data_IF_349216040626
#
_entry.id   IF_349216040626
#
_cell.length_a   1.000
_cell.length_b   1.000
_cell.length_c   1.000
_cell.angle_alpha   90.00
_cell.angle_beta   90.00
_cell.angle_gamma   90.00
#
_symmetry.space_group_name_H-M   'P 1'
#
loop_
_entity.id
_entity.type
_entity.pdbx_description
1 polymer ?
#
# COMPACT_ATOMS: atom_id res chain seq x y z
N UNK A 1 -38.80 -41.31 29.12
CA UNK A 1 -37.84 -39.86 29.03
C UNK A 1 -37.10 -39.94 27.86
N UNK A 2 -37.30 -38.86 26.76
CA UNK A 2 -36.95 -38.81 25.72
C UNK A 2 -36.22 -37.95 26.05
N UNK A 3 -35.08 -38.00 25.29
CA UNK A 3 -33.60 -37.60 25.54
C UNK A 3 -33.39 -36.59 24.42
N UNK A 4 -33.68 -35.10 24.50
CA UNK A 4 -33.75 -33.95 22.91
C UNK A 4 -31.92 -33.92 23.06
N UNK A 5 -31.32 -34.38 22.53
CA UNK A 5 -29.80 -34.46 21.99
C UNK A 5 -30.10 -32.98 20.59
N UNK A 6 -29.73 -31.65 21.56
CA UNK A 6 -29.89 -30.42 20.54
C UNK A 6 -27.78 -30.69 20.26
N UNK A 7 -27.87 -30.71 18.97
CA UNK A 7 -26.74 -30.85 18.32
C UNK A 7 -26.43 -28.94 18.41
N UNK A 8 -25.27 -28.44 18.96
CA UNK A 8 -25.20 -27.30 18.84
C UNK A 8 -23.90 -27.51 17.44
N UNK A 9 -24.23 -27.08 16.50
CA UNK A 9 -23.27 -27.06 15.19
C UNK A 9 -22.68 -25.64 15.52
N UNK A 10 -21.44 -26.10 15.89
CA UNK A 10 -20.13 -25.10 16.21
C UNK A 10 -20.27 -24.68 14.68
N UNK A 11 -20.60 -23.18 13.90
CA UNK A 11 -19.95 -22.86 12.77
C UNK A 11 -18.72 -22.64 13.08
N UNK A 12 -17.39 -22.98 12.43
CA UNK A 12 -16.07 -21.99 12.26
C UNK A 12 -16.66 -20.57 12.10
N UNK A 13 -16.40 -19.78 12.64
CA UNK A 13 -16.38 -18.64 12.33
C UNK A 13 -14.75 -18.18 11.35
N UNK A 14 -14.94 -18.47 10.15
CA UNK A 14 -14.08 -18.06 9.47
C UNK A 14 -13.40 -16.77 9.67
N UNK A 15 -12.48 -16.68 10.48
CA UNK A 15 -11.56 -14.88 10.39
C UNK A 15 -11.69 -14.90 9.24
N UNK A 16 -12.36 -13.56 8.59
CA UNK A 16 -12.09 -12.68 7.53
C UNK A 16 -10.90 -12.14 7.62
N UNK A 17 -9.36 -13.26 6.21
CA UNK A 17 -8.42 -12.60 6.87
C UNK A 17 -8.41 -11.23 6.55
N UNK A 18 -8.33 -10.04 6.77
CA UNK A 18 -8.43 -9.00 6.54
C UNK A 18 -7.25 -9.01 4.97
N UNK A 19 -8.06 -9.31 3.91
CA UNK A 19 -7.13 -9.13 2.87
C UNK A 19 -7.13 -7.55 2.44
N UNK A 20 -6.64 -6.98 3.43
CA UNK A 20 -6.20 -5.77 2.40
C UNK A 20 -5.16 -5.40 1.51
N UNK A 21 -5.27 -5.50 0.10
CA UNK A 21 -4.13 -5.02 -0.55
C UNK A 21 -3.97 -4.19 -0.55
N UNK A 22 -2.43 -3.87 -0.87
CA UNK A 22 -1.50 -2.79 -1.47
C UNK A 22 -1.92 -2.26 -3.20
N UNK A 23 -2.38 -0.87 -3.43
CA UNK A 23 -3.17 -0.85 -5.05
C UNK A 23 -2.26 0.55 -5.24
N UNK A 24 -1.96 1.15 -6.60
CA UNK A 24 -1.50 1.74 -7.08
C UNK A 24 -2.35 2.35 -8.31
N UNK A 25 -2.98 3.94 -8.10
CA UNK A 25 -4.14 4.06 -8.69
C UNK A 25 -2.92 5.03 -9.69
N UNK A 26 -2.71 4.92 -11.19
CA UNK A 26 -2.24 5.44 -12.07
C UNK A 26 -3.38 6.80 -12.39
N UNK A 27 -3.78 8.24 -12.47
CA UNK A 27 -4.33 9.09 -12.45
C UNK A 27 -3.68 9.96 -13.46
N UNK A 28 -2.31 10.02 -13.98
CA UNK A 28 -1.58 10.60 -14.65
C UNK A 28 -2.20 10.38 -16.39
N UNK A 29 -1.35 11.10 -17.11
CA UNK A 29 -1.63 11.02 -18.59
C UNK A 29 -0.55 10.01 -18.79
N UNK A 30 0.07 9.18 -18.58
CA UNK A 30 1.16 9.06 -19.30
C UNK A 30 1.12 7.56 -18.65
N UNK A 31 1.49 6.79 -18.97
CA UNK A 31 1.85 4.90 -18.46
C UNK A 31 3.42 5.12 -16.92
N UNK A 32 2.84 4.88 -16.02
CA UNK A 32 4.25 4.46 -15.08
C UNK A 32 4.59 2.57 -14.75
N UNK A 33 5.75 2.37 -14.42
CA UNK A 33 6.06 1.14 -14.08
C UNK A 33 6.11 0.69 -13.07
N UNK A 34 6.01 -0.36 -12.00
CA UNK A 34 5.82 -0.61 -10.75
C UNK A 34 6.27 -1.99 -10.96
N UNK A 35 7.22 -2.51 -9.83
CA UNK A 35 7.96 -3.73 -9.80
C UNK A 35 7.34 -4.08 -7.90
N UNK A 36 6.70 -4.82 -7.84
CA UNK A 36 5.93 -5.35 -6.71
C UNK A 36 7.30 -6.42 -6.12
N UNK A 37 7.54 -5.67 -4.66
CA UNK A 37 8.92 -6.02 -4.28
C UNK A 37 8.24 -6.96 -2.80
N UNK A 38 8.31 -8.29 -2.62
CA UNK A 38 8.19 -9.05 -1.63
C UNK A 38 9.65 -9.07 -0.91
N UNK A 39 9.88 -9.07 0.36
CA UNK A 39 11.27 -9.22 0.88
C UNK A 39 11.62 -10.80 1.05
N UNK A 40 10.51 -11.60 0.70
CA UNK A 40 11.15 -12.58 0.48
C UNK A 40 11.51 -13.51 -0.86
N UNK A 41 11.20 -12.58 -1.81
CA UNK A 41 11.50 -12.82 -3.26
C UNK A 41 12.64 -12.29 -3.98
N UNK A 42 12.90 -11.03 -3.29
CA UNK A 42 13.33 -10.11 -3.69
C UNK A 42 14.03 -9.96 -5.33
N UNK A 43 12.87 -9.46 -6.06
CA UNK A 43 12.88 -9.67 -7.27
C UNK A 43 12.83 -8.61 -8.20
N UNK A 44 13.83 -7.91 -8.57
CA UNK A 44 13.87 -6.54 -9.18
C UNK A 44 13.33 -6.56 -10.47
N UNK A 45 13.19 -7.56 -11.69
CA UNK A 45 13.13 -7.83 -12.57
C UNK A 45 11.75 -7.71 -13.20
N UNK A 46 11.08 -8.24 -12.16
CA UNK A 46 9.05 -7.75 -12.35
C UNK A 46 8.78 -6.93 -12.68
N UNK A 47 8.71 -6.02 -13.83
CA UNK A 47 8.22 -4.36 -13.79
C UNK A 47 6.57 -4.79 -14.81
N UNK A 48 5.24 -4.17 -14.66
CA UNK A 48 4.31 -4.36 -14.67
C UNK A 48 4.31 -2.85 -15.56
N UNK A 49 3.48 -2.80 -16.37
CA UNK A 49 3.44 -1.25 -16.96
C UNK A 49 1.72 -0.82 -16.57
N UNK A 50 1.70 0.48 -15.78
CA UNK A 50 0.08 0.76 -15.65
C UNK A 50 -0.25 1.86 -16.09
N UNK A 51 -1.65 1.52 -17.00
CA UNK A 51 -1.73 2.79 -18.57
C UNK A 51 -2.34 3.37 -17.90
N UNK A 52 -2.39 4.59 -18.33
CA UNK A 52 -3.29 5.79 -17.90
C UNK A 52 -4.59 5.20 -16.90
N UNK A 53 -5.27 6.11 -16.32
CA UNK A 53 -6.24 5.66 -15.26
C UNK A 53 -6.42 4.13 -14.85
N UNK A 54 -5.13 3.10 -14.98
CA UNK A 54 -5.51 2.19 -14.46
C UNK A 54 -4.86 1.92 -13.49
N UNK A 55 -5.55 0.82 -12.83
CA UNK A 55 -4.91 0.16 -11.19
C UNK A 55 -3.80 -1.04 -11.39
N UNK A 56 -3.13 -1.03 -10.54
CA UNK A 56 -2.17 -1.33 -10.14
C UNK A 56 -2.70 -2.36 -8.64
N UNK A 57 -2.63 -3.51 -8.36
CA UNK A 57 -2.98 -4.78 -7.73
C UNK A 57 -1.94 -5.33 -7.09
N UNK A 58 -0.96 -5.09 -5.84
CA UNK A 58 0.35 -5.94 -5.79
C UNK A 58 -0.23 -7.44 -5.30
N UNK A 59 0.65 -8.02 -5.85
CA UNK A 59 0.45 -9.77 -6.27
C UNK A 59 1.24 -10.54 -4.84
N UNK A 60 1.82 -9.93 -3.67
CA UNK A 60 1.85 -9.84 -2.44
C UNK A 60 1.17 -9.23 -1.71
N UNK A 61 0.51 -9.52 -1.04
CA UNK A 61 -0.22 -8.70 0.36
C UNK A 61 0.64 -8.94 1.24
N UNK A 62 1.48 -7.95 2.31
CA UNK A 62 1.75 -7.69 3.49
C UNK A 62 1.61 -8.86 4.35
N UNK A 63 2.40 -9.91 4.84
CA UNK A 63 1.75 -10.84 5.41
C UNK A 63 2.10 -10.23 7.29
N UNK A 64 1.65 -10.64 8.13
CA UNK A 64 1.64 -10.52 9.56
C UNK A 64 2.72 -11.13 10.50
N UNK A 65 3.47 -9.79 11.10
CA UNK A 65 4.98 -10.92 11.33
C UNK A 65 6.02 -10.82 10.63
N UNK A 66 5.57 -10.53 8.86
CA UNK A 66 6.85 -10.44 7.80
C UNK A 66 7.30 -9.11 7.61
N UNK A 67 8.39 -9.22 7.22
CA UNK A 67 9.12 -7.89 6.36
C UNK A 67 8.40 -7.16 5.64
N UNK A 68 7.07 -7.44 5.30
CA UNK A 68 6.12 -6.11 4.66
C UNK A 68 5.71 -6.16 2.96
N UNK A 69 5.56 -5.47 2.14
CA UNK A 69 5.99 -5.27 0.97
C UNK A 69 6.15 -4.16 1.04
N UNK A 70 6.80 -3.92 -0.67
CA UNK A 70 7.15 -2.67 -1.28
C UNK A 70 6.94 -2.65 -2.78
N UNK A 71 6.31 -1.36 -3.12
CA UNK A 71 5.87 -1.60 -4.91
C UNK A 71 7.40 -0.53 -4.97
N UNK A 72 7.50 -0.99 -5.85
CA UNK A 72 8.72 0.36 -6.71
C UNK A 72 8.20 0.88 -8.32
N UNK A 73 8.02 2.17 -7.91
CA UNK A 73 6.88 2.84 -8.94
C UNK A 73 8.28 3.84 -9.02
N UNK A 74 7.90 4.13 -10.97
CA UNK A 74 8.92 4.61 -12.04
C UNK A 74 8.25 5.48 -13.07
N UNK A 75 9.12 6.29 -13.59
CA UNK A 75 8.72 6.43 -15.26
C UNK A 75 9.17 5.65 -16.25
N UNK A 76 9.84 4.66 -16.08
CA UNK A 76 10.94 3.60 -16.93
C UNK A 76 11.27 1.99 -15.74
N UNK A 77 11.37 1.08 -16.34
CA UNK A 77 11.95 0.13 -15.79
C UNK A 77 13.23 0.34 -15.38
N UNK A 78 13.57 -0.57 -13.88
CA UNK A 78 14.57 -0.37 -13.60
C UNK A 78 15.20 0.22 -11.93
N UNK A 79 16.10 0.58 -11.67
CA UNK A 79 16.25 0.66 -10.27
C UNK A 79 16.61 2.16 -9.64
N UNK A 80 16.81 3.09 -10.60
CA UNK A 80 16.94 4.48 -10.04
C UNK A 80 15.80 5.60 -10.77
N UNK A 81 15.80 6.50 -9.42
CA UNK A 81 14.88 7.25 -9.49
C UNK A 81 13.24 6.72 -9.56
N UNK A 82 13.25 6.21 -8.59
CA UNK A 82 12.11 5.56 -8.12
C UNK A 82 11.21 6.01 -6.81
N UNK A 83 9.82 6.04 -6.87
CA UNK A 83 9.40 6.42 -5.50
C UNK A 83 8.86 4.76 -5.05
N UNK A 84 8.52 4.76 -3.46
CA UNK A 84 8.63 3.70 -2.80
C UNK A 84 7.21 3.45 -1.81
N UNK A 85 6.37 2.69 -2.16
CA UNK A 85 5.08 2.85 -1.10
C UNK A 85 5.30 1.41 -0.36
N UNK A 86 6.15 1.77 0.76
CA UNK A 86 6.10 0.61 1.89
C UNK A 86 5.05 0.24 2.52
N UNK A 87 4.50 -1.41 3.17
CA UNK A 87 3.10 -1.30 3.42
C UNK A 87 3.61 -2.74 4.33
N UNK A 88 3.28 -2.83 5.84
CA UNK A 88 3.55 -3.85 6.70
C UNK A 88 2.27 -3.88 7.36
N UNK A 89 2.06 -5.02 7.95
CA UNK A 89 0.79 -5.62 9.31
C UNK A 89 1.59 -5.58 10.77
N UNK A 90 1.10 -5.13 11.57
CA UNK A 90 1.39 -5.62 12.43
C UNK A 90 0.52 -6.19 13.03
N UNK A 91 0.57 -7.78 13.56
CA UNK A 91 -0.89 -8.13 14.35
C UNK A 91 -0.90 -8.39 15.45
N UNK A 92 0.25 -7.62 16.55
CA UNK A 92 0.13 -7.43 17.72
C UNK A 92 -0.63 -6.12 18.43
N UNK A 93 -0.96 -5.57 17.41
CA UNK A 93 -1.55 -4.03 16.95
C UNK A 93 -3.19 -4.61 16.25
N UNK A 94 -3.74 -5.74 16.15
CA UNK A 94 -4.94 -5.72 16.39
C UNK A 94 -4.72 -5.85 14.52
N UNK A 95 -3.99 -6.25 13.82
CA UNK A 95 -3.69 -6.03 12.70
C UNK A 95 -3.48 -4.60 12.02
N UNK A 96 -2.95 -3.90 12.59
CA UNK A 96 -2.93 -2.18 12.06
C UNK A 96 -1.58 -2.36 11.00
N UNK A 97 -2.44 -1.67 9.71
CA UNK A 97 -1.48 -1.35 8.72
C UNK A 97 -0.26 -0.22 9.14
N UNK A 98 1.00 -0.17 8.88
CA UNK A 98 2.14 0.83 8.83
C UNK A 98 2.52 0.72 7.38
N UNK A 99 2.37 2.18 7.09
CA UNK A 99 3.14 2.56 5.56
C UNK A 99 3.54 3.89 5.15
N UNK A 100 4.44 3.78 4.37
CA UNK A 100 4.80 5.32 3.90
C UNK A 100 5.61 5.05 2.30
N UNK A 101 5.19 6.55 2.10
CA UNK A 101 5.96 6.65 0.90
C UNK A 101 7.20 7.47 1.33
N UNK A 102 8.10 6.68 0.57
CA UNK A 102 10.20 6.40 0.41
C UNK A 102 10.35 7.07 -0.90
N UNK A 103 10.93 8.16 -0.32
CA UNK A 103 11.76 8.78 -2.09
C UNK A 103 13.05 8.44 -1.65
N UNK A 104 13.59 7.55 -0.96
CA UNK A 104 15.28 7.66 -0.52
C UNK A 104 16.04 6.94 -2.25
N UNK A 105 15.18 6.23 -2.98
CA UNK A 105 15.42 5.73 -4.31
C UNK A 105 15.41 6.98 -5.16
N UNK A 106 14.95 7.71 -5.00
CA UNK A 106 14.25 9.11 -5.74
C UNK A 106 13.06 9.74 -5.69
N UNK A 107 12.24 10.34 -6.70
CA UNK A 107 11.04 10.47 -7.12
C UNK A 107 10.52 11.28 -8.50
N UNK A 108 10.74 10.11 -9.16
CA UNK A 108 9.87 11.00 -10.57
C UNK A 108 8.95 11.77 -11.04
N UNK A 109 8.03 11.54 -9.62
CA UNK A 109 6.83 11.93 -9.47
C UNK A 109 6.26 13.07 -8.61
N UNK A 110 7.97 14.21 -7.96
CA UNK A 110 7.83 15.01 -7.58
C UNK A 110 7.38 16.05 -8.04
N UNK A 111 6.58 16.50 -9.41
CA UNK A 111 6.43 17.57 -9.89
C UNK A 111 4.78 17.40 -10.06
N UNK A 112 4.01 15.86 -9.00
CA UNK A 112 2.40 15.91 -9.19
C UNK A 112 2.14 15.62 -7.93
N UNK A 113 0.52 15.90 -8.24
CA UNK A 113 0.15 15.55 -6.75
C UNK A 113 -0.27 14.36 -6.32
N UNK A 114 -0.25 13.89 -5.01
CA UNK A 114 -0.06 12.09 -4.36
C UNK A 114 -1.18 12.27 -3.11
N UNK A 115 -2.10 11.21 -3.61
CA UNK A 115 -2.81 11.07 -2.11
C UNK A 115 -2.21 9.81 -1.82
N UNK A 116 -2.43 9.06 -0.44
CA UNK A 116 -1.80 7.95 0.56
C UNK A 116 -2.78 7.89 1.42
N UNK A 117 -3.37 6.69 1.60
CA UNK A 117 -4.28 6.28 2.42
C UNK A 117 -5.25 4.47 2.40
N UNK A 118 -5.97 4.94 3.27
CA UNK A 118 -7.21 3.52 3.21
C UNK A 118 -8.42 3.72 2.06
N UNK A 119 -9.04 2.27 1.61
CA UNK A 119 -10.06 2.32 0.69
C UNK A 119 -10.47 1.46 0.83
N UNK A 120 -11.73 0.96 1.09
CA UNK A 120 -13.09 1.80 0.40
C UNK A 120 -13.31 2.78 1.67
N UNK A 121 -12.89 2.88 2.84
CA UNK A 121 -13.39 3.42 3.70
C UNK A 121 -12.96 5.15 4.42
N UNK A 122 -12.86 5.71 3.41
CA UNK A 122 -12.49 6.76 2.88
C UNK A 122 -12.31 7.86 3.77
N UNK A 123 -13.66 8.12 4.46
CA UNK A 123 -14.04 9.08 5.37
C UNK A 123 -13.49 9.41 6.36
N UNK A 124 -12.77 7.95 7.18
CA UNK A 124 -12.75 7.87 8.65
C UNK A 124 -11.34 7.43 9.11
N UNK A 125 -10.27 7.04 7.82
CA UNK A 125 -8.85 7.40 7.96
C UNK A 125 -8.35 8.53 6.76
N UNK A 126 -7.60 9.29 7.82
CA UNK A 126 -7.17 10.93 7.10
C UNK A 126 -6.18 10.50 5.95
N UNK A 127 -6.48 10.83 4.63
CA UNK A 127 -5.91 10.50 3.66
C UNK A 127 -4.43 11.57 3.80
N UNK A 128 -3.60 11.19 2.98
CA UNK A 128 -2.28 11.90 3.34
C UNK A 128 -2.85 12.61 2.00
N UNK A 129 -2.61 13.96 1.56
CA UNK A 129 -2.71 14.72 0.32
C UNK A 129 -1.10 15.41 0.76
N UNK A 130 -0.40 15.44 -0.67
CA UNK A 130 0.45 15.89 -1.29
C UNK A 130 0.83 16.40 -2.35
N UNK A 131 0.54 17.72 -2.42
CA UNK A 131 1.19 18.98 -3.22
C UNK A 131 2.22 18.33 -4.16
N UNK A 132 2.33 19.02 -5.39
CA UNK A 132 3.17 19.12 -5.89
C UNK A 132 5.11 19.76 -5.37
N UNK A 133 5.75 19.38 -5.55
CA UNK A 133 7.08 19.44 -4.63
C UNK A 133 7.35 18.96 -3.27
N UNK A 134 5.83 18.52 -2.56
CA UNK A 134 6.10 18.45 -0.94
C UNK A 134 6.71 17.29 -0.72
N UNK A 135 7.72 17.63 0.50
CA UNK A 135 8.72 16.52 0.75
C UNK A 135 8.50 16.32 2.34
N UNK A 136 7.82 17.04 2.70
CA UNK A 136 7.60 16.52 4.02
C UNK A 136 7.09 15.06 4.42
N UNK A 137 7.41 14.81 5.38
CA UNK A 137 6.73 13.16 5.79
C UNK A 137 5.10 13.43 5.95
N UNK A 138 4.48 13.08 5.28
CA UNK A 138 3.89 11.67 5.00
C UNK A 138 4.50 11.84 3.35
N UNK A 139 4.74 13.28 2.62
CA UNK A 139 4.28 13.20 1.18
C UNK A 139 6.17 12.59 0.55
N UNK A 140 6.92 12.12 1.10
CA UNK A 140 8.52 11.82 0.37
C UNK A 140 9.51 11.62 1.91
N UNK A 141 9.82 10.13 1.91
CA UNK A 141 11.13 10.50 2.64
C UNK A 141 11.98 10.16 2.38
N UNK A 142 13.05 11.33 2.83
CA UNK A 142 14.40 11.51 1.86
C UNK A 142 15.64 11.11 3.11
N UNK A 143 15.21 10.84 4.46
CA UNK A 143 16.43 10.27 5.50
C UNK A 143 16.44 9.29 5.79
N UNK A 144 17.54 8.20 5.53
CA UNK A 144 17.72 7.29 5.68
C UNK A 144 17.75 6.78 7.48
N UNK A 145 16.98 6.45 8.52
CA UNK A 145 17.50 5.93 9.53
C UNK A 145 15.81 6.79 10.23
N UNK A 146 15.36 7.10 9.66
CA UNK A 146 14.31 8.31 10.05
C UNK A 146 12.77 6.84 10.52
N UNK A 147 12.18 7.00 11.36
CA UNK A 147 11.15 5.55 11.58
C UNK A 147 9.56 6.43 11.43
N UNK A 148 9.12 7.25 10.90
CA UNK A 148 8.23 8.10 10.70
C UNK A 148 7.78 6.89 9.41
N UNK A 149 6.53 6.68 9.81
CA UNK A 149 5.14 5.80 9.52
C UNK A 149 3.72 6.05 9.79
N UNK A 150 2.88 5.74 8.23
CA UNK A 150 1.22 6.23 8.95
C UNK A 150 1.63 5.24 9.38
N UNK A 151 -0.23 4.68 10.08
CA UNK A 151 -0.97 3.81 10.44
C UNK A 151 -2.15 3.81 9.94
N UNK A 152 -3.12 2.59 10.31
CA UNK A 152 -4.25 2.10 9.62
C UNK A 152 -4.84 0.85 10.54
N UNK A 153 -6.20 1.29 10.74
CA UNK A 153 -6.35 -0.30 11.61
C UNK A 153 -6.60 -1.41 10.85
N UNK A 154 -6.83 -2.51 10.57
CA UNK A 154 -7.00 -3.94 10.74
C UNK A 154 -8.75 -3.50 10.15
N UNK A 155 -9.02 -3.83 8.87
CA UNK A 155 -10.36 -3.56 8.02
C UNK A 155 -10.68 -1.76 7.51
N UNK A 156 -9.73 -1.40 7.52
CA UNK A 156 -10.00 -0.16 6.45
C UNK A 156 -9.88 -0.23 4.93
N UNK A 157 -9.28 -1.48 4.35
CA UNK A 157 -9.76 -2.50 3.59
C UNK A 157 -7.76 -2.00 2.51
N UNK A 158 -8.23 -1.57 1.77
CA UNK A 158 -6.69 -1.71 0.80
C UNK A 158 -5.92 -0.50 1.55
N UNK A 159 -4.35 -0.70 1.11
CA UNK A 159 -3.19 0.52 1.30
C UNK A 159 -3.55 1.10 -0.03
N UNK A 160 -3.84 2.79 -0.87
CA UNK A 160 -4.00 2.88 -1.47
C UNK A 160 -2.72 4.46 -2.16
N UNK A 161 -2.12 4.05 -2.99
CA UNK A 161 -0.93 5.17 -3.46
C UNK A 161 -1.88 5.80 -4.61
N UNK A 162 -2.59 7.26 -5.02
CA UNK A 162 -3.06 7.51 -6.02
C UNK A 162 -1.98 9.05 -6.47
N UNK A 163 -1.12 8.49 -8.07
CA UNK A 163 -0.24 9.56 -8.53
C UNK A 163 -1.59 10.66 -9.49
N UNK A 164 -1.01 11.78 -9.43
CA UNK A 164 -2.02 13.11 -10.35
C UNK A 164 -3.15 13.10 -9.86
N UNK A 165 -3.32 12.64 -8.07
CA UNK A 165 -4.33 12.88 -7.47
C UNK A 165 -5.02 14.15 -7.60
N UNK A 166 -4.10 15.39 -7.78
CA UNK A 166 -5.07 16.86 -8.16
C UNK A 166 -4.10 16.98 -9.77
N UNK A 167 -5.22 17.54 -10.22
CA UNK A 167 -5.23 18.13 -11.62
C UNK A 167 -3.84 18.40 -12.08
N UNK A 168 -3.84 18.65 -13.22
CA UNK A 168 -2.92 19.43 -13.95
C UNK A 168 -2.26 20.91 -13.82
#
# INVERSE_FOLDING_TARGET
MMQNIVAIILLPILAVAATGYVKVHNNCTFPIWINDVAPSVNQFDAWSEVAPSAWFTAAHSPIANEAGTTQKIGLQRGTNDILQLEVAINPTAGGTFHYDMSTIDGNPFNHVGKRLGCFPNWPKYAFQYCAPYETKFPCGKQVPGSFQVMSAPSGCGDIVLELCAYGP
#
